data_IF_397240249600
#
_entry.id   IF_397240249600
#
_cell.length_a   1.000
_cell.length_b   1.000
_cell.length_c   1.000
_cell.angle_alpha   90.00
_cell.angle_beta   90.00
_cell.angle_gamma   90.00
#
_symmetry.space_group_name_H-M   'P 1'
#
loop_
_entity.id
_entity.type
_entity.pdbx_description
1 polymer ?
#
# COMPACT_ATOMS: atom_id res chain seq x y z
N UNK A 1 -32.97 17.94 29.71
CA UNK A 1 -32.27 16.52 29.47
C UNK A 1 -32.30 16.87 28.18
N UNK A 2 -32.58 18.07 27.03
CA UNK A 2 -32.02 17.86 25.90
C UNK A 2 -30.64 18.45 25.35
N UNK A 3 -29.78 18.67 26.36
CA UNK A 3 -28.46 19.14 26.12
C UNK A 3 -27.23 17.75 26.01
N UNK A 4 -27.62 17.47 27.35
CA UNK A 4 -26.50 15.92 27.00
C UNK A 4 -26.31 15.14 25.46
N UNK A 5 -27.63 14.95 24.93
CA UNK A 5 -27.78 14.26 23.36
C UNK A 5 -26.59 15.04 22.50
N UNK A 6 -26.80 16.53 22.39
CA UNK A 6 -25.65 16.60 21.41
C UNK A 6 -24.91 17.04 21.97
N UNK A 7 -23.86 17.25 23.03
CA UNK A 7 -22.69 16.67 23.31
C UNK A 7 -21.86 15.63 23.00
N UNK A 8 -22.70 14.67 23.42
CA UNK A 8 -22.16 13.48 23.34
C UNK A 8 -21.82 13.49 21.92
N UNK A 9 -23.05 13.12 20.65
CA UNK A 9 -22.76 13.67 19.39
C UNK A 9 -21.64 13.88 18.83
N UNK A 10 -21.83 15.17 19.50
CA UNK A 10 -20.33 16.13 18.45
C UNK A 10 -18.83 16.00 19.07
N UNK A 11 -18.75 15.31 20.19
CA UNK A 11 -17.72 14.78 21.03
C UNK A 11 -17.16 13.32 19.98
N UNK A 12 -18.19 12.37 19.17
CA UNK A 12 -18.44 11.31 19.14
C UNK A 12 -18.07 11.47 17.40
N UNK A 13 -18.09 12.86 16.79
CA UNK A 13 -18.07 13.43 15.45
C UNK A 13 -16.97 13.82 15.16
N UNK A 14 -16.45 15.23 16.52
CA UNK A 14 -14.93 15.05 16.48
C UNK A 14 -14.20 14.29 16.56
N UNK A 15 -14.09 13.20 17.68
CA UNK A 15 -13.42 11.80 17.81
C UNK A 15 -13.16 10.79 16.06
N UNK A 16 -14.53 10.77 15.68
CA UNK A 16 -14.13 11.12 14.26
C UNK A 16 -13.57 11.11 13.56
N UNK A 17 -13.81 12.59 13.24
CA UNK A 17 -13.02 13.21 11.98
C UNK A 17 -11.40 13.74 12.95
N UNK A 18 -11.18 13.11 13.77
CA UNK A 18 -9.66 13.10 14.19
C UNK A 18 -8.90 12.09 14.10
N UNK A 19 -9.88 11.03 14.03
CA UNK A 19 -9.53 9.50 13.65
C UNK A 19 -9.45 9.64 12.24
N UNK A 20 -10.06 10.11 11.68
CA UNK A 20 -10.39 10.34 10.17
C UNK A 20 -8.92 10.68 9.53
N UNK A 21 -8.77 11.88 9.97
CA UNK A 21 -7.33 12.76 9.86
C UNK A 21 -6.00 11.90 9.81
N UNK A 22 -6.02 11.18 11.64
CA UNK A 22 -4.93 10.99 11.71
C UNK A 22 -4.43 8.99 10.90
N UNK A 23 -6.09 8.87 10.14
CA UNK A 23 -5.86 8.00 9.61
C UNK A 23 -5.51 8.08 7.98
N UNK A 24 -5.68 9.36 6.95
CA UNK A 24 -5.25 10.19 6.09
C UNK A 24 -3.71 10.02 6.11
N UNK A 25 -3.61 10.41 7.39
CA UNK A 25 -1.79 11.07 7.74
C UNK A 25 -1.06 9.62 7.52
N UNK A 26 -1.85 8.37 8.25
CA UNK A 26 -0.57 7.07 7.98
C UNK A 26 -1.11 6.51 7.17
N UNK A 27 -2.24 6.47 6.30
CA UNK A 27 -1.95 6.19 4.81
C UNK A 27 -1.13 7.14 4.21
N UNK A 28 -0.98 7.95 3.74
CA UNK A 28 -0.35 8.70 3.26
C UNK A 28 1.76 8.52 3.38
N UNK A 29 1.11 8.43 4.53
CA UNK A 29 2.95 8.22 5.58
C UNK A 29 3.03 6.25 4.75
N UNK A 30 2.68 5.58 4.93
CA UNK A 30 2.60 3.77 4.34
C UNK A 30 3.33 3.79 2.71
N UNK A 31 2.49 5.02 2.13
CA UNK A 31 2.44 5.17 0.45
C UNK A 31 4.30 5.70 0.32
N UNK A 32 4.43 6.47 1.38
CA UNK A 32 5.74 7.13 1.10
C UNK A 32 6.41 6.46 1.11
N UNK A 33 6.66 5.30 2.44
CA UNK A 33 7.56 4.44 2.63
C UNK A 33 8.14 3.86 1.79
N UNK A 34 6.50 3.10 0.71
CA UNK A 34 6.05 1.80 0.32
C UNK A 34 7.03 2.30 -1.64
N UNK A 35 6.96 3.99 -1.71
CA UNK A 35 7.69 4.46 -2.99
C UNK A 35 9.07 4.83 -2.42
N UNK A 36 9.29 5.17 -1.63
CA UNK A 36 10.85 5.51 -0.85
C UNK A 36 11.90 4.40 -1.49
N UNK A 37 11.20 2.90 -0.87
CA UNK A 37 11.79 1.93 -0.68
C UNK A 37 12.24 1.21 -2.38
N UNK A 38 11.51 2.34 -3.59
CA UNK A 38 11.45 1.80 -4.60
C UNK A 38 13.19 1.16 -5.60
N UNK A 39 13.64 0.33 -5.59
CA UNK A 39 14.84 0.25 -6.13
C UNK A 39 14.90 0.53 -7.52
N UNK A 40 16.23 0.89 -8.02
CA UNK A 40 16.55 1.03 -9.60
C UNK A 40 16.49 -0.11 -10.50
N UNK A 41 15.08 0.22 -10.99
CA UNK A 41 15.12 -0.84 -11.86
C UNK A 41 13.86 -1.56 -11.70
N UNK A 42 12.85 -0.62 -10.64
CA UNK A 42 11.36 -1.29 -10.69
C UNK A 42 10.43 0.26 -10.73
N UNK A 43 9.72 0.26 -11.18
CA UNK A 43 8.61 1.28 -11.08
C UNK A 43 7.21 0.82 -11.28
N UNK A 44 6.44 1.54 -10.77
CA UNK A 44 4.69 1.72 -11.01
C UNK A 44 4.59 2.39 -11.99
N UNK A 45 3.20 1.20 -12.25
CA UNK A 45 2.12 2.66 -13.37
C UNK A 45 1.10 2.63 -12.41
N UNK A 46 0.43 1.60 -11.54
CA UNK A 46 -0.76 2.26 -11.15
C UNK A 46 -0.61 2.10 -9.78
N UNK A 47 -1.24 2.75 -8.81
CA UNK A 47 -1.24 2.03 -7.33
C UNK A 47 -2.93 2.45 -6.42
N UNK A 48 -3.31 1.52 -6.35
CA UNK A 48 -4.68 1.43 -6.01
C UNK A 48 -4.34 1.29 -4.49
N UNK A 49 -5.51 2.29 -3.49
CA UNK A 49 -5.45 2.05 -2.20
C UNK A 49 -7.26 1.82 -1.90
N UNK A 50 -7.37 0.61 -1.19
CA UNK A 50 -8.58 0.65 -0.67
C UNK A 50 -8.58 0.68 0.75
N UNK A 51 -9.71 0.86 1.16
CA UNK A 51 -10.02 0.72 3.02
C UNK A 51 -10.88 0.12 3.16
N UNK A 52 -11.31 -1.51 2.79
CA UNK A 52 -12.30 -2.27 3.18
C UNK A 52 -12.89 -1.33 4.36
N UNK A 53 -14.21 -2.29 4.67
CA UNK A 53 -14.64 -1.89 5.81
C UNK A 53 -14.12 -2.64 7.27
N UNK A 54 -13.70 -3.59 7.32
CA UNK A 54 -12.44 -4.39 8.01
C UNK A 54 -11.34 -3.31 8.56
N UNK A 55 -11.49 -1.96 8.48
CA UNK A 55 -10.59 -0.93 8.38
C UNK A 55 -9.02 -0.92 7.76
N UNK A 56 -8.45 -2.00 7.71
CA UNK A 56 -7.34 -2.46 7.37
C UNK A 56 -7.20 -1.72 5.83
N UNK A 57 -5.49 -1.40 5.80
CA UNK A 57 -5.46 -0.20 4.36
C UNK A 57 -4.88 -1.36 3.50
N UNK A 58 -5.54 -1.96 2.48
CA UNK A 58 -4.74 -2.32 1.44
C UNK A 58 -4.30 -1.29 0.11
N UNK A 59 -3.07 -1.82 -0.50
CA UNK A 59 -2.68 -1.36 -1.29
C UNK A 59 -2.17 -2.12 -2.50
N UNK A 60 -2.65 -2.00 -3.72
CA UNK A 60 -2.21 -2.80 -5.23
C UNK A 60 -1.59 -2.30 -5.78
N UNK A 61 -0.08 -2.46 -5.95
CA UNK A 61 1.18 -2.01 -6.45
C UNK A 61 1.28 -3.05 -8.42
N UNK A 62 0.79 -1.79 -9.00
CA UNK A 62 0.43 -2.55 -10.77
C UNK A 62 1.70 -1.87 -11.15
N UNK A 63 3.46 -2.19 -11.35
CA UNK A 63 4.24 -1.76 -12.02
C UNK A 63 4.95 -2.99 -12.98
N UNK A 64 5.99 -2.23 -13.17
CA UNK A 64 7.41 -3.36 -14.04
C UNK A 64 8.09 -3.65 -13.84
N UNK A 65 9.29 -4.13 -13.56
CA UNK A 65 11.07 -4.20 -13.10
C UNK A 65 11.59 -4.39 -14.55
N UNK A 66 12.92 -4.09 -14.43
CA UNK A 66 14.14 -4.23 -15.44
C UNK A 66 14.23 -5.77 -15.71
N UNK A 67 13.91 -6.58 -14.16
CA UNK A 67 14.24 -8.21 -14.39
C UNK A 67 13.32 -8.80 -13.17
N UNK A 68 13.44 -10.24 -13.60
CA UNK A 68 12.80 -10.66 -12.49
C UNK A 68 13.30 -10.59 -11.08
N UNK A 69 14.43 -10.62 -10.91
CA UNK A 69 15.85 -10.32 -9.65
C UNK A 69 15.63 -9.04 -8.94
N UNK A 70 15.35 -8.08 -9.91
CA UNK A 70 15.02 -6.34 -9.21
C UNK A 70 14.01 -7.07 -8.55
N UNK A 71 12.74 -6.93 -9.36
CA UNK A 71 11.17 -7.61 -8.60
C UNK A 71 11.55 -8.21 -7.60
N UNK A 72 12.05 -9.28 -7.28
CA UNK A 72 12.66 -10.41 -5.97
C UNK A 72 13.05 -9.60 -5.19
N UNK A 73 13.99 -8.63 -5.09
CA UNK A 73 14.71 -7.83 -4.44
C UNK A 73 13.77 -6.73 -3.46
N UNK A 74 12.91 -6.21 -4.73
CA UNK A 74 11.97 -5.28 -4.06
C UNK A 74 10.76 -5.55 -3.04
N UNK A 75 10.09 -7.12 -3.32
CA UNK A 75 9.20 -8.17 -2.73
C UNK A 75 10.18 -8.05 -1.26
N UNK A 76 11.04 -8.51 -1.56
CA UNK A 76 12.11 -8.70 0.18
C UNK A 76 11.88 -7.83 1.02
N UNK A 77 12.22 -6.45 0.59
CA UNK A 77 12.39 -5.62 0.86
C UNK A 77 10.99 -4.90 1.78
N UNK A 78 10.01 -4.74 0.64
CA UNK A 78 8.97 -4.72 1.24
C UNK A 78 7.64 -6.19 2.24
N UNK A 79 8.51 -7.27 2.48
CA UNK A 79 8.28 -8.60 3.45
C UNK A 79 8.86 -7.87 4.68
N UNK A 80 10.11 -7.06 4.75
CA UNK A 80 10.84 -7.20 6.13
C UNK A 80 10.28 -5.85 6.56
N UNK A 81 9.09 -4.90 6.35
CA UNK A 81 8.34 -4.08 6.94
C UNK A 81 7.37 -4.03 7.99
N UNK A 82 7.71 -3.50 9.01
CA UNK A 82 7.02 -3.62 10.01
C UNK A 82 5.29 -3.27 10.04
N UNK A 83 4.96 -2.84 9.01
CA UNK A 83 4.18 -2.01 8.96
C UNK A 83 3.34 -3.06 7.95
N UNK A 84 3.93 -3.59 7.04
CA UNK A 84 3.25 -5.12 6.42
C UNK A 84 2.65 -6.34 6.93
N UNK A 85 0.96 -6.42 6.88
CA UNK A 85 0.76 -7.21 7.89
C UNK A 85 0.81 -8.59 6.90
N UNK A 86 0.42 -8.40 5.39
CA UNK A 86 0.72 -9.70 4.61
C UNK A 86 0.45 -9.14 3.42
N UNK A 87 1.69 -9.63 1.95
CA UNK A 87 1.80 -9.43 0.87
C UNK A 87 1.23 -10.35 -0.05
N UNK A 88 0.90 -10.11 -1.16
CA UNK A 88 0.40 -11.26 -2.00
C UNK A 88 1.01 -11.26 -3.38
N UNK A 89 1.64 -11.99 -4.16
CA UNK A 89 2.06 -11.65 -5.47
C UNK A 89 1.16 -12.19 -6.20
N UNK A 90 0.28 -11.29 -7.20
CA UNK A 90 -1.26 -11.50 -7.49
C UNK A 90 -0.67 -12.06 -9.20
N UNK A 91 -0.17 -11.47 -10.07
CA UNK A 91 0.56 -11.43 -11.01
C UNK A 91 1.58 -11.33 -11.10
N UNK A 92 2.53 -11.92 -12.25
CA UNK A 92 3.82 -12.13 -12.96
C UNK A 92 3.81 -12.50 -13.96
N UNK A 93 4.57 -11.57 -15.33
CA UNK A 93 4.01 -12.03 -16.46
C UNK A 93 6.52 -11.46 -16.80
N UNK A 94 6.90 -12.09 -17.49
CA UNK A 94 8.33 -11.94 -17.74
C UNK A 94 8.44 -11.53 -19.36
N UNK A 95 8.14 -10.70 -19.88
CA UNK A 95 8.42 -10.52 -21.71
C UNK A 95 9.89 -10.51 -21.24
N UNK A 96 10.26 -11.19 -22.71
CA UNK A 96 12.01 -11.33 -23.18
C UNK A 96 11.62 -10.22 -23.93
N UNK A 97 13.02 -9.14 -23.52
CA UNK A 97 13.02 -8.22 -24.48
C UNK A 97 14.56 -9.01 -25.03
N UNK A 98 14.90 -9.27 -25.75
CA UNK A 98 16.10 -9.57 -27.04
C UNK A 98 16.65 -10.60 -26.23
N UNK A 99 18.10 -10.85 -26.20
CA UNK A 99 18.89 -11.54 -25.65
C UNK A 99 19.59 -11.58 -24.00
N UNK A 100 18.44 -10.59 -23.63
CA UNK A 100 18.23 -10.05 -22.00
C UNK A 100 17.88 -10.66 -20.95
N UNK A 101 17.54 -10.61 -20.12
CA UNK A 101 16.82 -10.71 -18.77
C UNK A 101 15.26 -9.77 -19.37
N UNK A 102 14.61 -10.41 -19.68
CA UNK A 102 13.26 -10.05 -19.64
C UNK A 102 12.51 -8.88 -18.89
N UNK A 103 11.84 -8.00 -19.41
CA UNK A 103 11.08 -7.41 -18.26
C UNK A 103 10.02 -7.89 -17.54
N UNK A 104 9.66 -7.78 -16.62
CA UNK A 104 8.86 -7.84 -15.57
C UNK A 104 7.66 -7.34 -15.71
N UNK A 105 6.20 -7.16 -16.03
CA UNK A 105 5.03 -6.64 -15.47
C UNK A 105 4.77 -8.03 -14.14
N UNK A 106 4.31 -6.80 -13.13
CA UNK A 106 4.05 -7.45 -11.92
C UNK A 106 2.37 -6.37 -11.30
N UNK A 107 1.74 -7.19 -10.67
CA UNK A 107 0.51 -6.97 -9.28
C UNK A 107 0.97 -7.68 -8.54
N UNK A 108 1.03 -6.82 -7.25
CA UNK A 108 1.28 -6.88 -5.53
C UNK A 108 -0.05 -6.67 -5.16
N UNK A 109 -0.27 -7.42 -4.05
CA UNK A 109 -1.35 -6.68 -3.17
C UNK A 109 -0.82 -6.70 -1.45
N UNK A 110 -0.97 -5.49 -0.88
CA UNK A 110 0.08 -5.15 0.28
C UNK A 110 -0.79 -5.04 1.54
N UNK A 111 -1.08 -5.45 2.46
CA UNK A 111 -2.47 -5.27 3.90
C UNK A 111 -1.36 -4.46 4.86
N UNK A 112 -1.85 -3.47 5.04
CA UNK A 112 -0.83 -2.67 5.99
C UNK A 112 -1.56 -2.30 7.04
N UNK A 113 -0.69 -2.48 8.65
CA UNK A 113 -1.59 -1.89 9.39
C UNK A 113 -1.87 -0.87 9.77
N UNK A 114 -3.37 -0.63 10.43
CA UNK A 114 -4.09 0.51 10.90
C UNK A 114 -3.46 1.45 11.93
#
# INVERSE_FOLDING_TARGET
DSLAFRLDSLSQSRNRLTRLAGSRSRHAFYLYQITAMLPKGVWFQVIHMDVPSSGALTVQLVGQARDAAQLTRFLRMLEMQSFIREMRLEEMTVRPEGQVAGRCEFRVQVNVAN
#
